data_IF_424799722577
#
_entry.id   IF_424799722577
#
_cell.length_a   1.000
_cell.length_b   1.000
_cell.length_c   1.000
_cell.angle_alpha   90.00
_cell.angle_beta   90.00
_cell.angle_gamma   90.00
#
_symmetry.space_group_name_H-M   'P 1'
#
loop_
_entity.id
_entity.type
_entity.pdbx_description
1 polymer ?
#
# COMPACT_ATOMS: atom_id res chain seq x y z
N UNK A 1 -54.58 61.49 -40.54
CA UNK A 1 -54.02 60.60 -39.46
C UNK A 1 -54.67 59.49 -39.46
N UNK A 2 -54.24 59.11 -40.52
CA UNK A 2 -54.70 57.21 -40.95
C UNK A 2 -54.66 56.82 -42.09
N UNK A 3 -52.98 56.43 -42.76
CA UNK A 3 -53.34 55.32 -43.43
C UNK A 3 -51.22 55.20 -43.01
N UNK A 4 -50.76 55.85 -42.25
CA UNK A 4 -49.05 55.58 -42.33
C UNK A 4 -48.83 54.75 -40.94
N UNK A 5 -49.27 54.31 -40.48
CA UNK A 5 -49.24 53.16 -39.00
C UNK A 5 -49.62 51.49 -39.46
N UNK A 6 -49.73 51.29 -40.69
CA UNK A 6 -50.14 50.20 -41.68
C UNK A 6 -48.71 49.54 -42.51
N UNK A 7 -47.86 50.39 -42.57
CA UNK A 7 -46.35 50.04 -43.30
C UNK A 7 -45.30 49.49 -41.79
N UNK A 8 -45.71 49.96 -40.51
CA UNK A 8 -45.05 49.32 -39.25
C UNK A 8 -45.70 48.01 -38.82
N UNK A 9 -46.86 47.72 -39.23
CA UNK A 9 -46.91 46.39 -38.99
C UNK A 9 -46.70 45.09 -39.95
N UNK A 10 -46.89 45.41 -41.21
CA UNK A 10 -46.49 45.00 -41.99
C UNK A 10 -44.93 44.29 -42.65
N UNK A 11 -44.15 45.22 -42.00
CA UNK A 11 -42.34 45.06 -41.75
C UNK A 11 -42.13 44.30 -40.31
N UNK A 12 -43.22 44.14 -39.65
CA UNK A 12 -43.26 43.22 -38.28
C UNK A 12 -43.57 41.83 -38.50
N UNK A 13 -44.46 41.56 -39.55
CA UNK A 13 -45.22 40.19 -39.46
C UNK A 13 -44.02 39.51 -40.70
N UNK A 14 -43.40 39.76 -41.67
CA UNK A 14 -43.19 39.34 -42.92
C UNK A 14 -41.55 39.11 -42.59
N UNK A 15 -40.81 39.68 -41.50
CA UNK A 15 -39.48 39.91 -41.05
C UNK A 15 -39.56 38.15 -39.86
N UNK A 16 -40.31 38.05 -38.86
CA UNK A 16 -40.37 37.44 -38.04
C UNK A 16 -39.89 35.69 -38.45
N UNK A 17 -40.65 35.46 -39.50
CA UNK A 17 -40.66 33.83 -40.03
C UNK A 17 -39.15 33.38 -40.25
N UNK A 18 -38.70 34.27 -41.57
CA UNK A 18 -36.99 33.77 -41.88
C UNK A 18 -36.61 34.30 -40.40
N UNK A 19 -36.11 35.21 -39.97
CA UNK A 19 -35.52 35.16 -38.88
C UNK A 19 -35.72 34.55 -37.83
N UNK A 20 -36.51 34.03 -37.48
CA UNK A 20 -37.24 33.50 -36.25
C UNK A 20 -36.72 31.92 -36.30
N UNK A 21 -36.67 31.69 -37.87
CA UNK A 21 -36.03 29.94 -38.27
C UNK A 21 -35.18 29.94 -38.15
N UNK A 22 -34.11 31.52 -38.45
CA UNK A 22 -32.60 31.18 -38.62
C UNK A 22 -32.01 31.36 -36.85
N UNK A 23 -32.80 32.18 -36.02
CA UNK A 23 -32.72 32.06 -34.29
C UNK A 23 -32.64 30.36 -34.26
N UNK A 24 -33.98 29.59 -35.25
CA UNK A 24 -34.31 28.51 -34.26
C UNK A 24 -33.33 27.85 -34.48
N UNK A 25 -32.76 27.36 -35.70
CA UNK A 25 -31.58 26.96 -36.65
C UNK A 25 -30.42 27.28 -35.36
N UNK A 26 -30.04 28.62 -35.37
CA UNK A 26 -28.93 28.39 -34.16
C UNK A 26 -29.01 27.93 -32.81
N UNK A 27 -30.09 28.36 -32.31
CA UNK A 27 -30.70 27.75 -31.13
C UNK A 27 -30.43 26.28 -30.73
N UNK A 28 -31.19 25.58 -31.99
CA UNK A 28 -31.03 24.41 -31.66
C UNK A 28 -29.46 23.81 -31.91
N UNK A 29 -28.80 24.39 -33.21
CA UNK A 29 -27.35 23.79 -32.87
C UNK A 29 -26.77 23.99 -31.76
N UNK A 30 -26.32 25.36 -31.12
CA UNK A 30 -26.29 25.59 -29.15
C UNK A 30 -26.27 24.31 -28.56
N UNK A 31 -27.88 24.29 -28.26
CA UNK A 31 -28.62 22.94 -27.96
C UNK A 31 -27.82 21.42 -27.79
N UNK A 32 -27.69 21.06 -29.41
CA UNK A 32 -26.93 20.25 -29.39
C UNK A 32 -25.63 19.97 -29.40
N UNK A 33 -25.13 21.15 -29.26
CA UNK A 33 -23.39 21.21 -28.57
C UNK A 33 -23.58 20.99 -27.49
N UNK A 34 -24.06 21.83 -26.68
CA UNK A 34 -24.32 21.66 -25.20
C UNK A 34 -24.07 20.27 -24.27
N UNK A 35 -25.17 19.81 -25.40
CA UNK A 35 -25.81 18.38 -24.64
C UNK A 35 -24.82 17.45 -24.98
N UNK A 36 -23.63 17.56 -26.49
CA UNK A 36 -22.41 16.72 -26.11
C UNK A 36 -21.60 16.88 -25.84
N UNK A 37 -21.51 18.40 -25.59
CA UNK A 37 -20.06 18.84 -24.10
C UNK A 37 -20.67 17.77 -22.87
N UNK A 38 -21.96 17.52 -22.42
CA UNK A 38 -22.07 17.50 -21.30
C UNK A 38 -22.17 15.76 -21.01
N UNK A 39 -22.58 15.15 -22.20
CA UNK A 39 -22.45 13.85 -22.41
C UNK A 39 -21.16 13.39 -22.96
N UNK A 40 -19.92 14.03 -23.46
CA UNK A 40 -18.61 13.84 -23.50
C UNK A 40 -18.08 13.83 -22.26
N UNK A 41 -18.27 14.98 -21.50
CA UNK A 41 -17.76 15.12 -19.99
C UNK A 41 -18.18 13.71 -19.13
N UNK A 42 -19.26 13.35 -18.71
CA UNK A 42 -19.51 12.29 -18.37
C UNK A 42 -19.13 10.79 -18.91
N UNK A 43 -18.71 10.97 -20.52
CA UNK A 43 -18.05 9.47 -20.70
C UNK A 43 -16.55 9.25 -20.18
N UNK A 44 -16.14 10.83 -20.47
CA UNK A 44 -14.76 11.09 -20.13
C UNK A 44 -14.81 10.82 -18.31
N UNK A 45 -15.57 10.75 -17.44
CA UNK A 45 -15.64 10.39 -16.25
C UNK A 45 -15.54 9.05 -15.68
N UNK A 46 -16.63 8.37 -16.76
CA UNK A 46 -17.06 6.60 -17.04
C UNK A 46 -15.61 6.10 -17.08
N UNK A 47 -15.07 6.58 -18.23
CA UNK A 47 -13.83 5.94 -18.53
C UNK A 47 -13.04 6.07 -17.40
N UNK A 48 -12.81 7.18 -16.69
CA UNK A 48 -11.74 7.49 -16.04
C UNK A 48 -11.92 6.42 -14.22
N UNK A 49 -13.44 6.09 -14.33
CA UNK A 49 -13.17 5.52 -13.37
C UNK A 49 -13.33 3.83 -13.37
N UNK A 50 -13.53 3.09 -15.28
CA UNK A 50 -13.85 1.81 -15.21
C UNK A 50 -11.47 1.88 -15.52
N UNK A 51 -10.91 2.97 -16.17
CA UNK A 51 -9.56 2.75 -16.01
C UNK A 51 -9.08 2.29 -14.92
N UNK A 52 -9.47 3.24 -13.62
CA UNK A 52 -8.94 2.97 -11.79
C UNK A 52 -9.23 1.69 -12.04
N UNK A 53 -10.26 1.09 -12.44
CA UNK A 53 -11.20 -0.13 -12.14
C UNK A 53 -10.28 -1.33 -12.42
N UNK A 54 -9.91 -1.04 -13.66
CA UNK A 54 -8.55 -1.99 -14.73
C UNK A 54 -7.78 -2.08 -13.83
N UNK A 55 -6.96 -1.00 -14.01
CA UNK A 55 -5.60 -0.76 -13.07
C UNK A 55 -5.88 -1.31 -12.02
N UNK A 56 -6.77 -1.17 -10.86
CA UNK A 56 -6.62 -1.92 -9.73
C UNK A 56 -6.65 -3.56 -9.65
N UNK A 57 -7.70 -3.61 -10.92
CA UNK A 57 -7.44 -5.51 -11.50
C UNK A 57 -5.90 -5.44 -11.76
N UNK A 58 -5.54 -4.68 -12.63
CA UNK A 58 -3.76 -5.07 -13.04
C UNK A 58 -3.21 -5.48 -11.89
N UNK A 59 -3.13 -4.17 -10.79
CA UNK A 59 -2.29 -4.17 -9.47
C UNK A 59 -2.59 -4.89 -8.99
N UNK A 60 -3.28 -6.19 -8.97
CA UNK A 60 -4.26 -7.47 -8.02
C UNK A 60 -3.86 -8.35 -9.03
N UNK A 61 -3.14 -8.34 -10.11
CA UNK A 61 -2.79 -9.50 -11.11
C UNK A 61 -4.28 -10.10 -11.46
N UNK A 62 -5.39 -9.61 -11.88
CA UNK A 62 -6.22 -9.94 -12.47
C UNK A 62 -6.67 -9.99 -13.72
N UNK A 63 -6.90 -11.07 -14.27
CA UNK A 63 -7.54 -11.09 -15.84
C UNK A 63 -9.14 -10.31 -15.66
N UNK A 64 -8.13 -8.96 -16.85
CA UNK A 64 -9.38 -8.24 -16.76
C UNK A 64 -9.89 -9.07 -18.44
N UNK A 65 -11.46 -8.97 -18.30
CA UNK A 65 -11.83 -9.47 -19.59
C UNK A 65 -12.03 -8.87 -20.60
N UNK A 66 -12.31 -9.54 -21.28
CA UNK A 66 -11.99 -8.42 -22.98
C UNK A 66 -12.78 -7.84 -23.11
N UNK A 67 -14.06 -7.96 -23.01
CA UNK A 67 -15.22 -7.13 -22.91
C UNK A 67 -14.55 -5.84 -22.63
N UNK A 68 -14.21 -5.46 -21.44
CA UNK A 68 -14.20 -3.54 -20.33
C UNK A 68 -12.46 -3.53 -21.63
N UNK A 69 -11.49 -4.31 -22.16
CA UNK A 69 -10.74 -3.61 -23.02
C UNK A 69 -11.53 -3.32 -24.43
N UNK A 70 -11.81 -4.05 -24.85
CA UNK A 70 -12.85 -3.52 -25.83
C UNK A 70 -13.80 -2.12 -25.84
N UNK A 71 -14.40 -2.37 -24.88
CA UNK A 71 -15.19 -1.15 -24.35
C UNK A 71 -13.75 0.17 -24.37
N UNK A 72 -13.16 0.37 -23.61
CA UNK A 72 -12.48 1.11 -23.09
C UNK A 72 -11.40 1.31 -24.52
N UNK A 73 -11.17 0.83 -25.45
CA UNK A 73 -10.73 1.16 -26.83
C UNK A 73 -11.83 1.84 -27.85
N UNK A 74 -12.79 1.24 -27.63
CA UNK A 74 -14.36 1.91 -28.19
C UNK A 74 -14.49 3.27 -27.59
N UNK A 75 -14.37 4.18 -26.43
CA UNK A 75 -14.58 4.99 -25.92
C UNK A 75 -13.25 5.94 -26.17
N UNK A 76 -12.20 5.11 -25.83
CA UNK A 76 -10.91 6.21 -26.18
C UNK A 76 -10.82 6.74 -28.18
N UNK A 77 -11.51 6.20 -28.96
CA UNK A 77 -11.43 6.34 -30.39
C UNK A 77 -12.76 7.59 -30.12
N UNK A 78 -13.79 6.76 -29.69
CA UNK A 78 -14.97 8.43 -29.43
C UNK A 78 -14.49 9.59 -29.45
N UNK A 79 -13.66 9.34 -28.11
CA UNK A 79 -13.16 10.67 -27.04
C UNK A 79 -12.44 11.21 -28.21
N UNK A 80 -11.29 10.96 -28.99
CA UNK A 80 -10.44 11.11 -29.70
C UNK A 80 -11.42 12.00 -31.03
N UNK A 81 -12.36 11.18 -31.70
CA UNK A 81 -13.70 11.54 -32.44
C UNK A 81 -13.98 12.91 -32.34
N UNK A 82 -14.27 12.56 -31.19
CA UNK A 82 -15.69 13.90 -30.41
C UNK A 82 -14.83 15.22 -29.89
N UNK A 83 -13.22 14.97 -29.71
CA UNK A 83 -12.46 15.92 -29.46
C UNK A 83 -12.35 16.81 -30.52
N UNK A 84 -11.54 16.11 -31.58
CA UNK A 84 -11.31 16.86 -33.12
C UNK A 84 -12.72 17.52 -33.50
N UNK A 85 -13.64 16.71 -33.39
CA UNK A 85 -15.21 17.55 -33.66
C UNK A 85 -15.27 18.78 -32.84
N UNK A 86 -15.54 18.68 -31.53
CA UNK A 86 -15.26 19.89 -30.64
C UNK A 86 -14.43 21.01 -30.86
N UNK A 87 -13.11 21.11 -31.19
CA UNK A 87 -11.71 21.27 -31.50
C UNK A 87 -12.11 22.31 -32.60
N UNK A 88 -11.60 21.64 -33.70
CA UNK A 88 -11.54 21.78 -34.99
C UNK A 88 -12.54 22.07 -35.99
N UNK A 89 -13.90 21.48 -36.02
CA UNK A 89 -15.06 22.07 -36.86
C UNK A 89 -15.66 22.87 -35.99
N UNK A 90 -15.68 22.88 -34.58
CA UNK A 90 -16.84 23.66 -33.46
C UNK A 90 -16.10 25.18 -32.80
N UNK A 91 -15.03 24.73 -31.82
CA UNK A 91 -14.50 26.10 -31.98
C UNK A 91 -13.92 27.21 -33.18
N UNK A 92 -13.00 26.14 -34.09
CA UNK A 92 -12.35 27.18 -35.10
C UNK A 92 -14.01 28.01 -35.69
N UNK A 93 -14.76 27.24 -35.75
CA UNK A 93 -16.16 28.34 -36.39
C UNK A 93 -16.85 29.20 -35.96
N UNK A 94 -16.51 28.91 -34.17
CA UNK A 94 -16.98 29.95 -33.32
C UNK A 94 -16.12 31.49 -33.42
N UNK A 95 -15.43 31.39 -34.04
CA UNK A 95 -14.10 32.24 -34.14
C UNK A 95 -13.96 32.84 -35.73
N UNK A 96 -14.68 32.57 -36.45
CA UNK A 96 -15.27 32.93 -37.90
C UNK A 96 -16.13 33.97 -38.24
N UNK A 97 -15.83 34.92 -37.92
CA UNK A 97 -17.26 36.54 -38.70
C UNK A 97 -17.81 37.09 -37.74
N UNK A 98 -17.52 37.01 -36.44
CA UNK A 98 -17.62 38.40 -35.24
C UNK A 98 -19.39 38.54 -35.34
N UNK A 99 -20.42 37.17 -35.72
CA UNK A 99 -21.75 37.23 -35.31
C UNK A 99 -22.55 37.42 -36.72
N UNK A 100 -21.80 37.78 -38.00
CA UNK A 100 -22.59 38.46 -39.22
C UNK A 100 -23.24 37.63 -40.57
N UNK A 101 -22.67 36.33 -40.46
CA UNK A 101 -23.16 35.62 -41.29
C UNK A 101 -22.89 34.19 -41.06
N UNK A 102 -24.49 33.26 -40.25
CA UNK A 102 -24.62 32.05 -40.07
C UNK A 102 -25.18 30.85 -41.50
N UNK A 103 -23.55 30.33 -41.74
CA UNK A 103 -23.93 29.18 -42.96
C UNK A 103 -25.00 28.60 -41.65
N UNK A 104 -26.20 28.60 -42.07
CA UNK A 104 -27.11 27.69 -41.66
C UNK A 104 -27.23 26.03 -42.29
N UNK A 105 -26.52 26.00 -43.70
CA UNK A 105 -26.12 24.85 -43.89
C UNK A 105 -25.09 24.00 -42.95
N UNK A 106 -24.16 24.89 -42.48
CA UNK A 106 -23.40 24.84 -41.81
C UNK A 106 -23.65 24.11 -40.24
N UNK A 107 -24.19 24.89 -39.94
CA UNK A 107 -25.19 24.89 -38.33
C UNK A 107 -25.95 23.84 -38.44
N UNK A 108 -26.79 23.48 -39.83
CA UNK A 108 -27.34 22.35 -39.52
C UNK A 108 -26.89 20.66 -39.84
N UNK A 109 -25.33 20.94 -40.63
CA UNK A 109 -24.34 19.63 -41.06
C UNK A 109 -23.73 19.56 -39.47
N UNK A 110 -23.22 20.89 -38.89
CA UNK A 110 -22.71 20.32 -37.42
C UNK A 110 -23.67 20.11 -36.39
N UNK A 111 -24.89 20.13 -36.14
CA UNK A 111 -25.95 19.89 -35.34
C UNK A 111 -26.27 18.71 -35.38
N UNK A 112 -26.64 17.80 -36.88
CA UNK A 112 -26.60 16.46 -36.95
C UNK A 112 -25.27 15.49 -36.94
N UNK A 113 -23.93 16.26 -36.86
CA UNK A 113 -22.91 15.65 -36.42
C UNK A 113 -22.82 15.79 -35.20
N UNK A 114 -22.88 16.69 -34.52
CA UNK A 114 -23.47 16.55 -33.15
C UNK A 114 -24.33 15.48 -32.52
N UNK A 115 -25.81 15.88 -32.63
CA UNK A 115 -26.49 14.53 -32.32
C UNK A 115 -25.90 13.11 -32.68
N UNK A 116 -25.27 13.20 -33.88
CA UNK A 116 -24.85 11.44 -34.11
C UNK A 116 -23.43 11.23 -33.31
N UNK A 117 -22.87 12.25 -32.72
CA UNK A 117 -21.46 11.77 -31.60
C UNK A 117 -22.56 11.69 -30.23
N UNK A 118 -23.05 12.36 -29.80
CA UNK A 118 -24.37 12.50 -28.89
C UNK A 118 -25.09 10.99 -28.44
N UNK A 119 -25.67 10.24 -29.71
CA UNK A 119 -26.16 8.88 -29.48
C UNK A 119 -25.32 8.39 -29.60
N UNK A 120 -23.91 7.84 -30.29
CA UNK A 120 -23.04 7.12 -30.01
C UNK A 120 -22.38 7.31 -28.62
N UNK A 121 -22.06 8.10 -28.17
CA UNK A 121 -21.75 8.41 -26.65
C UNK A 121 -22.74 8.04 -25.38
N UNK A 122 -23.97 8.22 -26.05
CA UNK A 122 -25.17 7.52 -24.40
C UNK A 122 -24.76 5.96 -25.15
N UNK A 123 -24.78 5.33 -26.32
CA UNK A 123 -24.75 3.65 -25.98
C UNK A 123 -23.60 2.93 -25.08
N UNK A 124 -22.62 3.44 -25.74
CA UNK A 124 -21.06 3.52 -25.11
C UNK A 124 -21.80 3.70 -23.29
N UNK A 125 -22.43 5.02 -22.79
CA UNK A 125 -22.69 5.05 -21.27
C UNK A 125 -23.20 4.16 -20.88
N UNK A 126 -24.07 3.59 -21.45
CA UNK A 126 -25.26 2.30 -21.70
C UNK A 126 -24.17 0.82 -21.51
N UNK A 127 -23.55 1.06 -22.11
CA UNK A 127 -22.25 -0.16 -22.25
C UNK A 127 -21.37 -0.18 -20.78
N UNK A 128 -21.25 0.65 -20.56
CA UNK A 128 -20.14 1.28 -19.54
C UNK A 128 -21.00 0.96 -18.36
N UNK A 129 -22.32 1.22 -17.80
CA UNK A 129 -22.98 0.60 -16.93
C UNK A 129 -23.42 -0.88 -16.35
N UNK A 130 -22.72 -1.79 -17.28
CA UNK A 130 -22.45 -3.11 -16.48
C UNK A 130 -21.36 -3.43 -16.15
N UNK A 131 -20.37 -2.66 -16.46
CA UNK A 131 -19.25 -2.78 -15.51
C UNK A 131 -19.12 -1.64 -14.47
N UNK A 132 -19.86 -0.89 -13.53
CA UNK A 132 -19.99 -0.55 -12.30
C UNK A 132 -19.99 -1.64 -11.24
N UNK A 133 -19.99 -2.93 -11.35
CA UNK A 133 -19.79 -4.30 -10.04
C UNK A 133 -18.33 -3.92 -9.39
N UNK A 134 -17.83 -3.39 -9.46
CA UNK A 134 -16.15 -3.70 -8.45
C UNK A 134 -15.96 -2.54 -8.06
N UNK A 135 -16.67 -2.00 -6.95
CA UNK A 135 -16.45 -1.11 -6.14
C UNK A 135 -15.78 -2.02 -4.82
N UNK A 136 -14.53 -2.00 -4.56
CA UNK A 136 -13.77 -2.59 -3.27
C UNK A 136 -12.13 -1.45 -3.84
N UNK A 137 -12.50 -0.34 -2.54
CA UNK A 137 -11.71 0.44 -1.63
C UNK A 137 -10.29 0.31 -1.95
N UNK A 138 -10.12 1.53 -2.54
CA UNK A 138 -8.67 1.71 -2.87
C UNK A 138 -7.86 1.48 -1.89
N UNK A 139 -6.82 1.10 -2.45
CA UNK A 139 -5.38 0.65 -1.61
C UNK A 139 -4.94 1.67 -0.25
N UNK A 140 -5.22 0.69 1.26
CA UNK A 140 -4.96 1.63 2.19
C UNK A 140 -3.83 2.52 2.08
N UNK A 141 -3.74 3.48 1.73
CA UNK A 141 -2.39 4.23 2.10
C UNK A 141 -1.20 3.71 2.21
N UNK A 142 -0.30 3.37 1.58
CA UNK A 142 1.14 3.07 2.53
C UNK A 142 1.42 4.05 3.31
N UNK A 143 0.79 3.79 4.53
CA UNK A 143 1.67 4.75 5.59
C UNK A 143 3.15 4.32 5.45
N UNK A 144 3.66 4.97 4.70
CA UNK A 144 4.91 5.39 4.29
C UNK A 144 5.40 5.39 6.17
N UNK A 145 5.80 4.33 6.62
CA UNK A 145 6.14 3.97 8.28
C UNK A 145 7.56 5.10 8.58
N UNK A 146 6.85 5.91 8.99
CA UNK A 146 7.41 7.00 9.32
C UNK A 146 8.29 6.69 10.67
N UNK A 147 8.87 5.72 10.31
CA UNK A 147 9.69 5.54 11.77
C UNK A 147 11.60 6.00 10.74
N UNK A 148 11.59 7.33 10.60
CA UNK A 148 13.16 7.66 10.64
C UNK A 148 14.09 7.54 11.88
N UNK A 149 13.65 6.26 12.51
CA UNK A 149 14.39 5.62 13.48
C UNK A 149 15.04 4.60 12.44
N UNK A 150 16.36 5.15 11.69
CA UNK A 150 17.54 4.29 11.21
C UNK A 150 17.78 2.98 12.20
N UNK A 151 17.00 2.08 11.50
CA UNK A 151 17.77 0.30 11.74
C UNK A 151 19.22 0.85 12.15
N UNK A 152 19.25 1.02 13.73
CA UNK A 152 21.10 1.11 14.12
C UNK A 152 21.73 -0.27 13.44
N UNK A 153 23.13 0.66 12.98
CA UNK A 153 24.23 0.30 12.35
C UNK A 153 25.13 -1.10 13.03
N UNK A 154 24.35 -1.77 13.59
CA UNK A 154 25.08 -2.70 14.13
C UNK A 154 25.94 -3.75 13.54
N UNK A 155 27.82 -3.19 13.07
CA UNK A 155 28.43 -4.30 12.76
C UNK A 155 27.75 -6.18 12.68
N UNK A 156 27.18 -6.31 14.17
CA UNK A 156 26.81 -7.63 14.21
C UNK A 156 25.79 -7.81 13.83
N UNK A 157 24.79 -7.09 13.29
CA UNK A 157 23.48 -7.41 12.73
C UNK A 157 24.14 -7.27 11.34
N UNK A 158 24.54 -6.47 10.81
CA UNK A 158 24.99 -6.13 9.54
C UNK A 158 25.32 -7.51 8.78
N UNK A 159 26.10 -8.12 9.57
CA UNK A 159 26.73 -9.63 9.18
C UNK A 159 25.59 -10.69 9.16
N UNK A 160 24.87 -10.65 10.10
CA UNK A 160 23.56 -11.75 9.48
C UNK A 160 23.04 -11.07 8.29
N UNK A 161 22.16 -10.24 8.50
CA UNK A 161 21.38 -9.69 7.24
C UNK A 161 21.92 -9.68 6.22
N UNK A 162 23.43 -9.66 6.25
CA UNK A 162 23.77 -10.61 4.69
C UNK A 162 23.53 -11.78 4.49
N UNK A 163 24.03 -12.58 5.33
CA UNK A 163 24.07 -14.13 5.30
C UNK A 163 22.57 -14.37 5.01
N UNK A 164 21.76 -13.41 5.52
CA UNK A 164 20.09 -13.77 5.17
C UNK A 164 20.07 -13.15 3.64
N UNK A 165 20.29 -11.85 3.56
CA UNK A 165 20.39 -11.92 1.85
C UNK A 165 20.82 -13.24 1.02
N UNK A 166 22.22 -13.66 1.52
CA UNK A 166 22.66 -14.69 0.54
C UNK A 166 21.66 -15.78 0.75
N UNK A 167 21.34 -16.26 1.71
CA UNK A 167 20.52 -17.63 1.93
C UNK A 167 19.40 -17.10 0.83
N UNK A 168 18.41 -16.17 0.78
CA UNK A 168 17.26 -15.55 -0.02
C UNK A 168 17.67 -15.84 -1.40
N UNK A 169 18.78 -15.54 -1.85
CA UNK A 169 18.80 -15.35 -3.53
C UNK A 169 18.98 -17.05 -3.58
N UNK A 170 19.42 -17.91 -3.04
CA UNK A 170 20.35 -19.66 -3.03
C UNK A 170 18.72 -20.51 -3.67
N UNK A 171 18.31 -20.94 -4.65
CA UNK A 171 17.33 -21.33 -5.05
C UNK A 171 17.08 -23.04 -4.56
N UNK A 172 17.84 -23.47 -3.70
CA UNK A 172 17.61 -24.56 -2.75
C UNK A 172 17.35 -24.23 -1.46
N UNK A 173 17.34 -23.00 -1.30
CA UNK A 173 16.83 -22.51 0.22
C UNK A 173 15.28 -22.09 0.15
N UNK A 174 13.91 -22.45 0.71
CA UNK A 174 12.72 -21.95 0.71
C UNK A 174 12.47 -21.29 2.02
N UNK A 175 13.27 -22.12 2.82
CA UNK A 175 12.66 -21.14 4.27
C UNK A 175 13.79 -20.82 5.11
N UNK A 176 13.90 -20.19 5.72
CA UNK A 176 14.78 -18.81 6.52
C UNK A 176 14.39 -18.44 7.81
N UNK A 177 15.41 -18.48 8.92
CA UNK A 177 14.72 -18.13 10.42
C UNK A 177 15.78 -17.47 10.80
N UNK A 178 14.91 -16.14 11.48
CA UNK A 178 16.07 -15.54 12.51
C UNK A 178 15.57 -15.53 13.86
N UNK A 179 16.64 -16.37 14.32
CA UNK A 179 16.20 -16.72 16.14
C UNK A 179 17.09 -16.36 16.97
N UNK A 180 16.30 -15.90 18.26
CA UNK A 180 17.03 -15.55 19.50
C UNK A 180 16.13 -15.34 20.71
N UNK A 181 16.98 -14.76 21.81
CA UNK A 181 15.86 -14.08 22.86
C UNK A 181 14.93 -13.19 22.35
N UNK A 182 13.92 -13.02 23.36
CA UNK A 182 12.54 -11.82 22.49
C UNK A 182 13.72 -10.71 23.29
N UNK A 183 13.10 -9.22 22.47
CA UNK A 183 14.12 -8.05 23.02
C UNK A 183 15.35 -7.55 21.93
N UNK A 184 15.59 -8.80 21.52
CA UNK A 184 17.22 -8.97 20.32
C UNK A 184 17.00 -7.79 19.38
N UNK A 185 15.70 -7.81 18.78
CA UNK A 185 15.79 -7.00 17.90
C UNK A 185 15.56 -7.71 16.50
N UNK A 186 15.16 -8.95 16.31
CA UNK A 186 14.86 -9.57 15.48
C UNK A 186 13.39 -8.85 14.29
N UNK A 187 12.85 -8.63 14.91
CA UNK A 187 11.43 -8.09 14.18
C UNK A 187 12.24 -6.88 13.16
N UNK A 188 13.25 -6.31 14.06
CA UNK A 188 13.42 -4.81 13.55
C UNK A 188 14.41 -5.10 12.45
N UNK A 189 15.78 -6.54 12.16
CA UNK A 189 16.31 -6.81 11.33
C UNK A 189 15.40 -7.65 10.19
N UNK A 190 14.13 -8.23 10.29
CA UNK A 190 13.38 -8.64 9.33
C UNK A 190 12.83 -7.39 8.66
N UNK A 191 12.46 -6.34 9.30
CA UNK A 191 12.21 -5.00 8.41
C UNK A 191 13.07 -4.44 7.69
N UNK A 192 14.62 -3.93 8.22
CA UNK A 192 15.86 -3.91 7.54
C UNK A 192 15.77 -4.91 6.18
N UNK A 193 15.76 -6.30 6.11
CA UNK A 193 15.85 -6.75 5.38
C UNK A 193 14.67 -6.93 4.01
N UNK A 194 13.25 -6.39 4.54
CA UNK A 194 12.11 -5.91 3.81
C UNK A 194 12.64 -4.86 3.01
N UNK A 195 13.67 -3.83 3.84
CA UNK A 195 13.77 -2.63 2.58
C UNK A 195 14.97 -3.23 1.72
N UNK A 196 16.21 -3.95 2.01
CA UNK A 196 17.04 -3.83 1.22
C UNK A 196 16.85 -5.05 0.20
N UNK A 197 15.56 -6.03 0.61
CA UNK A 197 14.75 -6.84 -0.37
C UNK A 197 14.35 -6.13 -1.58
N UNK A 198 13.69 -4.98 -1.43
CA UNK A 198 12.86 -4.06 -2.33
C UNK A 198 13.80 -3.14 -3.12
N UNK A 199 14.74 -3.03 -2.11
CA UNK A 199 15.78 -2.19 -3.03
C UNK A 199 16.28 -3.04 -4.06
N UNK A 200 16.97 -3.91 -3.43
CA UNK A 200 17.73 -4.82 -4.69
C UNK A 200 16.85 -5.50 -5.40
N UNK A 201 15.23 -5.57 -5.54
CA UNK A 201 14.21 -5.94 -6.53
C UNK A 201 14.53 -7.41 -6.31
N UNK A 202 15.23 -8.16 -5.10
CA UNK A 202 15.14 -9.76 -5.21
C UNK A 202 13.63 -10.20 -5.52
N UNK A 203 12.50 -9.80 -4.78
CA UNK A 203 11.40 -10.23 -5.00
C UNK A 203 10.56 -9.40 -5.26
N UNK A 204 9.23 -9.79 -5.95
CA UNK A 204 8.59 -8.90 -6.78
C UNK A 204 7.18 -8.32 -5.48
N UNK A 205 7.03 -9.27 -4.59
CA UNK A 205 5.99 -8.18 -3.72
C UNK A 205 7.05 -9.38 -2.43
N UNK A 206 6.57 -8.61 -1.21
CA UNK A 206 6.82 -8.82 0.36
C UNK A 206 5.95 -8.74 1.53
N UNK A 207 5.46 -9.67 1.58
CA UNK A 207 3.71 -9.98 2.47
C UNK A 207 4.72 -10.34 3.99
N UNK A 208 4.02 -9.73 4.90
CA UNK A 208 4.16 -9.98 6.43
C UNK A 208 3.17 -10.21 7.05
N UNK A 209 2.95 -11.30 8.48
CA UNK A 209 2.26 -11.35 8.82
C UNK A 209 2.90 -11.75 10.57
N UNK A 210 2.03 -11.28 11.35
CA UNK A 210 2.47 -11.57 12.88
C UNK A 210 1.36 -13.04 13.68
N UNK A 211 2.73 -13.99 13.99
CA UNK A 211 1.91 -15.25 14.13
C UNK A 211 1.67 -15.26 15.47
N UNK A 212 2.34 -14.85 16.31
CA UNK A 212 1.64 -14.37 17.71
C UNK A 212 2.13 -15.80 18.91
N UNK A 213 2.15 -15.90 19.92
CA UNK A 213 2.00 -16.84 20.90
C UNK A 213 0.82 -17.73 21.06
N UNK A 214 -0.13 -17.77 20.16
CA UNK A 214 -1.60 -18.17 20.25
C UNK A 214 -1.50 -17.55 18.57
N UNK A 215 -1.41 -18.57 17.72
CA UNK A 215 -1.69 -18.71 16.18
C UNK A 215 -2.95 -18.30 15.91
N UNK A 216 -3.58 -16.80 15.40
CA UNK A 216 -4.53 -17.10 14.72
C UNK A 216 -4.68 -17.02 13.13
N UNK A 217 -4.99 -18.38 12.29
CA UNK A 217 -4.23 -18.77 10.64
C UNK A 217 -4.98 -18.23 10.13
N UNK A 218 -6.45 -17.72 10.15
CA UNK A 218 -7.59 -16.71 10.07
C UNK A 218 -6.87 -15.53 9.59
N UNK A 219 -6.58 -14.72 10.87
CA UNK A 219 -5.67 -13.54 11.28
C UNK A 219 -4.36 -13.50 10.21
N UNK A 220 -3.85 -14.15 10.02
CA UNK A 220 -2.53 -14.66 9.36
C UNK A 220 -2.79 -14.54 8.15
N UNK A 221 -3.72 -15.38 7.87
CA UNK A 221 -4.23 -15.34 6.17
C UNK A 221 -5.12 -13.97 5.77
N UNK A 222 -5.25 -12.94 6.56
CA UNK A 222 -5.87 -11.91 6.55
C UNK A 222 -4.80 -10.37 6.26
N UNK A 223 -3.61 -10.43 7.14
CA UNK A 223 -2.68 -9.53 6.98
C UNK A 223 -1.63 -10.17 5.81
N UNK A 224 -1.27 -11.07 5.25
CA UNK A 224 -0.90 -11.33 3.83
C UNK A 224 -1.78 -11.02 3.24
N UNK A 225 -2.78 -11.84 2.50
CA UNK A 225 -3.62 -10.86 1.98
C UNK A 225 -3.39 -9.52 1.32
N UNK A 226 -4.12 -8.49 3.26
CA UNK A 226 -4.04 -7.25 2.41
C UNK A 226 -2.52 -6.72 1.94
N UNK A 227 -1.08 -7.21 2.30
CA UNK A 227 -0.43 -7.13 1.50
C UNK A 227 0.02 -7.02 0.64
N UNK A 228 -0.45 -8.49 -0.15
CA UNK A 228 -0.64 -8.66 -1.46
C UNK A 228 -1.75 -8.17 -2.65
N UNK A 229 -2.63 -7.10 -1.65
CA UNK A 229 -4.19 -6.74 -2.60
C UNK A 229 -5.07 -7.87 -2.68
N UNK A 230 -4.98 -9.03 -2.32
CA UNK A 230 -5.69 -10.38 -2.26
C UNK A 230 -7.02 -9.68 -1.43
N UNK A 231 -8.40 -10.49 -2.11
CA UNK A 231 -9.32 -9.98 -1.38
C UNK A 231 -9.76 -11.70 -1.15
N UNK A 232 -9.86 -12.08 -0.04
CA UNK A 232 -10.58 -13.12 0.88
C UNK A 232 -11.86 -13.34 0.70
N UNK A 233 -12.75 -14.39 -0.20
CA UNK A 233 -14.24 -13.90 -0.06
C UNK A 233 -14.67 -15.40 1.03
N UNK A 234 -13.74 -16.14 1.00
CA UNK A 234 -14.26 -17.55 1.41
C UNK A 234 -14.27 -16.98 2.97
N UNK A 235 -15.66 -18.09 4.24
CA UNK A 235 -15.41 -17.70 5.31
C UNK A 235 -14.73 -18.77 6.23
N UNK A 236 -14.32 -19.98 5.23
CA UNK A 236 -13.55 -21.28 5.74
C UNK A 236 -12.21 -20.78 5.41
N UNK A 237 -11.35 -21.69 6.59
CA UNK A 237 -10.15 -21.35 6.54
C UNK A 237 -9.42 -21.85 5.15
N UNK A 238 -10.35 -22.95 5.14
CA UNK A 238 -9.04 -23.86 3.79
C UNK A 238 -9.77 -22.85 2.35
N UNK A 239 -11.29 -22.52 2.09
CA UNK A 239 -10.98 -21.20 1.23
C UNK A 239 -10.04 -20.06 1.08
N UNK A 240 -9.71 -19.57 2.03
CA UNK A 240 -9.10 -18.42 2.53
C UNK A 240 -7.60 -18.82 2.19
N UNK A 241 -7.38 -20.07 2.56
CA UNK A 241 -6.16 -20.50 2.15
C UNK A 241 -5.52 -20.81 0.65
N UNK A 242 -6.95 -21.69 -0.59
CA UNK A 242 -6.63 -21.88 -1.32
C UNK A 242 -6.75 -20.18 -2.51
N UNK A 243 -7.32 -19.32 -1.72
CA UNK A 243 -7.57 -17.77 -2.60
C UNK A 243 -6.22 -17.35 -2.26
N UNK A 244 -5.55 -17.50 -1.31
CA UNK A 244 -3.89 -16.87 -0.54
C UNK A 244 -3.26 -17.63 -2.17
N UNK A 245 -2.87 -18.81 -1.94
CA UNK A 245 -2.29 -19.91 -2.32
C UNK A 245 -2.20 -19.19 -3.97
N UNK A 246 -3.52 -18.89 -4.61
CA UNK A 246 -3.45 -18.74 -6.20
C UNK A 246 -2.86 -17.21 -6.06
N UNK A 247 -3.28 -16.01 -5.31
CA UNK A 247 -2.68 -15.29 -5.37
C UNK A 247 -0.87 -14.97 -5.00
N UNK A 248 -0.60 -15.98 -4.46
CA UNK A 248 1.17 -16.51 -4.19
C UNK A 248 1.56 -16.96 -5.56
N UNK A 249 1.08 -18.04 -6.10
CA UNK A 249 1.23 -18.71 -7.23
C UNK A 249 1.35 -17.77 -8.72
N UNK A 250 0.03 -16.79 -8.84
CA UNK A 250 -0.10 -15.77 -9.71
C UNK A 250 1.36 -14.94 -10.22
N UNK A 251 1.65 -14.79 -8.80
CA UNK A 251 3.25 -13.53 -8.95
C UNK A 251 4.28 -14.42 -9.25
N UNK A 252 5.12 -13.80 -9.72
CA UNK A 252 6.61 -13.86 -9.81
C UNK A 252 7.00 -13.75 -8.08
N UNK A 253 7.82 -15.02 -7.71
CA UNK A 253 8.25 -14.93 -6.60
C UNK A 253 7.79 -13.92 -5.33
N UNK A 254 7.47 -14.39 -4.38
CA UNK A 254 7.15 -13.53 -3.03
C UNK A 254 8.19 -13.93 -2.30
N UNK A 255 8.35 -12.86 -0.96
CA UNK A 255 8.82 -13.33 0.25
C UNK A 255 7.78 -13.21 0.79
N UNK A 256 7.16 -14.08 1.83
CA UNK A 256 6.75 -14.29 2.80
C UNK A 256 7.24 -14.10 4.17
N UNK A 257 6.98 -13.32 5.20
CA UNK A 257 7.23 -12.96 6.89
C UNK A 257 6.48 -13.32 7.44
N UNK A 258 6.57 -14.56 8.21
CA UNK A 258 6.03 -14.75 9.67
C UNK A 258 6.46 -14.57 10.69
N UNK A 259 6.20 -13.22 11.41
CA UNK A 259 7.18 -12.30 12.11
C UNK A 259 6.70 -13.32 13.86
N UNK A 260 7.21 -13.22 14.86
CA UNK A 260 7.14 -13.69 16.21
C UNK A 260 6.64 -15.21 16.32
N UNK A 261 7.17 -16.23 15.19
CA UNK A 261 6.90 -17.69 15.67
C UNK A 261 6.90 -18.30 16.69
N UNK A 262 6.22 -18.42 17.81
CA UNK A 262 6.75 -19.21 19.49
C UNK A 262 6.48 -20.53 19.03
N UNK A 263 5.67 -21.55 18.51
CA UNK A 263 5.62 -22.87 18.60
C UNK A 263 6.04 -23.23 17.18
N UNK A 264 6.38 -24.10 17.05
CA UNK A 264 6.31 -24.96 15.71
C UNK A 264 5.29 -24.55 14.55
N UNK A 265 5.45 -24.06 13.56
CA UNK A 265 4.29 -24.36 12.38
C UNK A 265 4.36 -25.77 11.67
N UNK A 266 4.00 -26.65 11.35
CA UNK A 266 3.94 -28.19 10.76
C UNK A 266 3.51 -27.63 9.50
N UNK A 267 3.53 -28.47 8.67
CA UNK A 267 2.91 -28.67 6.93
C UNK A 267 1.38 -28.47 7.36
N UNK A 268 0.77 -28.91 8.46
CA UNK A 268 -0.66 -28.15 8.31
C UNK A 268 -0.97 -26.89 8.65
N UNK A 269 -0.44 -26.48 9.39
CA UNK A 269 -0.37 -24.74 9.82
C UNK A 269 0.04 -24.12 8.24
N UNK A 270 1.40 -24.64 7.24
CA UNK A 270 1.49 -23.75 6.72
C UNK A 270 0.21 -24.03 5.21
N UNK A 271 -0.12 -25.31 5.21
CA UNK A 271 -1.14 -25.70 4.42
C UNK A 271 -2.43 -24.60 4.63
N UNK A 272 -2.54 -24.64 5.98
CA UNK A 272 -3.71 -24.36 6.10
C UNK A 272 -3.76 -22.82 6.64
N UNK A 273 -2.63 -21.81 6.23
CA UNK A 273 -1.97 -20.61 6.11
C UNK A 273 -2.40 -20.09 4.00
N UNK A 274 -1.99 -21.31 3.57
CA UNK A 274 -2.26 -21.55 2.34
C UNK A 274 -0.42 -21.31 1.50
N UNK A 275 0.28 -21.26 1.83
CA UNK A 275 1.92 -20.91 1.70
C UNK A 275 3.15 -22.28 1.53
N UNK A 276 2.28 -23.59 1.72
CA UNK A 276 2.87 -24.69 1.53
C UNK A 276 3.03 -25.20 0.31
N UNK A 277 1.99 -25.13 -0.70
CA UNK A 277 2.24 -25.77 -1.48
C UNK A 277 3.18 -24.18 -2.78
N UNK A 278 2.76 -22.97 -2.22
CA UNK A 278 3.18 -22.15 -2.94
C UNK A 278 4.96 -22.23 -2.74
N UNK A 279 5.24 -22.48 -1.70
CA UNK A 279 6.51 -23.23 -1.62
C UNK A 279 7.40 -24.19 -2.11
N UNK A 280 6.50 -25.34 -2.70
CA UNK A 280 6.83 -25.92 -3.46
C UNK A 280 6.73 -26.29 -4.88
N UNK A 281 5.96 -24.93 -5.26
CA UNK A 281 6.08 -24.44 -6.86
C UNK A 281 6.91 -23.72 -6.90
N UNK A 282 8.05 -23.12 -5.88
CA UNK A 282 9.29 -21.86 -6.15
C UNK A 282 8.20 -20.80 -6.17
N UNK A 283 7.02 -20.73 -5.96
CA UNK A 283 5.85 -19.22 -5.87
C UNK A 283 6.47 -18.44 -4.88
N UNK A 284 6.94 -18.94 -3.74
CA UNK A 284 7.04 -18.14 -2.73
C UNK A 284 8.36 -18.59 -1.54
N UNK A 285 8.93 -17.46 -0.87
CA UNK A 285 9.98 -18.27 0.15
C UNK A 285 9.31 -17.51 1.54
N UNK A 286 9.56 -18.22 2.16
CA UNK A 286 9.19 -18.36 3.63
C UNK A 286 11.09 -17.56 4.47
N UNK A 287 10.86 -16.23 4.98
CA UNK A 287 11.65 -15.67 6.47
C UNK A 287 11.02 -15.68 7.50
N UNK A 288 11.41 -16.47 8.62
CA UNK A 288 10.36 -15.86 10.07
C UNK A 288 11.38 -15.76 10.69
N UNK A 289 10.61 -14.74 12.04
CA UNK A 289 11.88 -14.80 12.85
C UNK A 289 11.05 -15.82 14.56
N UNK A 290 11.69 -16.45 15.35
CA UNK A 290 11.43 -17.33 16.21
C UNK A 290 12.39 -16.81 17.59
N UNK A 291 11.93 -17.25 18.84
CA UNK A 291 12.71 -16.85 20.01
C UNK A 291 13.49 -17.91 20.51
N UNK A 292 13.57 -19.05 19.86
CA UNK A 292 13.74 -20.57 20.19
C UNK A 292 14.43 -21.25 18.89
N UNK A 293 15.59 -21.58 19.09
CA UNK A 293 16.56 -22.57 17.87
C UNK A 293 15.96 -23.75 17.57
N UNK A 294 15.09 -24.31 18.72
CA UNK A 294 14.41 -25.40 18.73
C UNK A 294 13.44 -25.47 17.77
N UNK A 295 12.49 -24.82 17.91
CA UNK A 295 11.04 -24.61 16.92
C UNK A 295 11.68 -24.44 15.93
N UNK A 296 12.69 -23.70 15.22
CA UNK A 296 12.98 -23.41 14.15
C UNK A 296 13.55 -25.32 13.63
N UNK A 297 14.29 -25.85 14.52
CA UNK A 297 14.80 -27.00 13.96
C UNK A 297 14.07 -28.04 14.27
N UNK A 298 12.83 -27.96 14.85
CA UNK A 298 11.66 -28.77 14.54
C UNK A 298 11.00 -28.57 13.43
N UNK A 299 10.84 -27.09 12.84
CA UNK A 299 9.98 -26.82 11.35
C UNK A 299 11.25 -27.56 10.76
N UNK A 300 12.62 -28.05 10.36
CA UNK A 300 13.29 -28.88 9.27
C UNK A 300 14.13 -27.56 8.47
N UNK A 301 14.01 -25.88 8.99
CA UNK A 301 14.58 -24.98 8.20
C UNK A 301 15.35 -25.41 7.67
N UNK A 302 16.16 -24.94 6.40
CA UNK A 302 17.08 -25.02 5.64
C UNK A 302 18.37 -24.13 6.21
N UNK A 303 18.08 -23.07 6.33
CA UNK A 303 18.81 -21.67 7.10
C UNK A 303 18.74 -21.09 8.22
N UNK A 304 19.14 -21.29 9.31
CA UNK A 304 18.34 -20.72 10.34
C UNK A 304 20.03 -20.07 10.75
N UNK A 305 19.49 -18.56 11.66
CA UNK A 305 20.44 -17.50 11.68
C UNK A 305 20.27 -17.12 13.16
N UNK A 306 21.34 -17.32 14.06
CA UNK A 306 21.62 -17.03 15.65
C UNK A 306 21.60 -15.66 16.13
N UNK A 307 20.43 -14.81 16.63
CA UNK A 307 21.05 -13.96 16.86
C UNK A 307 21.20 -13.57 18.58
N UNK A 308 22.51 -13.56 18.76
CA UNK A 308 23.44 -13.44 19.88
C UNK A 308 22.69 -11.71 20.33
N UNK A 309 23.01 -11.36 21.93
CA UNK A 309 23.48 -9.84 22.34
C UNK A 309 24.46 -9.27 21.72
N UNK A 310 24.43 -7.60 21.83
CA UNK A 310 25.43 -6.62 21.32
C UNK A 310 26.65 -6.95 21.68
N UNK A 311 27.42 -7.01 21.03
CA UNK A 311 28.72 -6.44 21.74
C UNK A 311 28.86 -5.24 23.09
N UNK A 312 30.26 -5.38 23.45
CA UNK A 312 30.01 -4.61 24.63
C UNK A 312 30.07 -3.34 23.72
N UNK A 313 30.39 -2.49 22.73
CA UNK A 313 30.86 -1.49 22.13
C UNK A 313 29.64 -0.89 21.53
N UNK A 314 28.82 -1.96 20.94
CA UNK A 314 27.13 -2.10 19.97
C UNK A 314 26.57 -1.51 21.62
N UNK A 315 26.11 -2.12 22.72
CA UNK A 315 25.44 -1.77 23.71
C UNK A 315 25.63 -0.24 24.61
N UNK A 316 27.09 -0.55 24.50
CA UNK A 316 27.18 0.83 25.30
C UNK A 316 26.86 2.17 24.11
N UNK A 317 27.14 2.21 22.52
CA UNK A 317 27.33 2.52 21.95
C UNK A 317 25.95 3.52 21.92
N UNK A 318 24.72 2.14 22.14
CA UNK A 318 23.24 2.32 21.90
C UNK A 318 22.71 3.13 23.15
N UNK A 319 23.46 2.67 24.20
CA UNK A 319 22.91 3.36 25.54
C UNK A 319 23.54 5.17 25.73
N UNK A 320 24.02 5.22 25.14
CA UNK A 320 24.85 6.33 25.24
C UNK A 320 23.95 7.17 24.39
N UNK A 321 23.52 6.88 23.15
CA UNK A 321 22.50 7.18 22.44
C UNK A 321 21.37 7.92 23.07
N UNK A 322 20.56 6.81 23.37
CA UNK A 322 19.27 6.94 24.43
C UNK A 322 19.83 7.38 25.63
N UNK A 323 20.19 8.00 26.29
CA UNK A 323 20.74 8.73 27.16
C UNK A 323 20.81 10.16 27.06
N UNK A 324 21.53 10.26 26.15
CA UNK A 324 21.71 11.45 25.41
C UNK A 324 22.55 12.49 25.65
N UNK A 325 22.23 13.67 26.01
CA UNK A 325 23.77 14.68 26.44
C UNK A 325 23.85 14.82 28.04
N UNK A 326 22.99 14.27 28.69
CA UNK A 326 23.46 13.70 30.31
C UNK A 326 25.03 13.47 30.43
N UNK A 327 25.11 12.44 29.84
CA UNK A 327 26.29 11.88 29.71
C UNK A 327 27.42 12.59 29.67
N UNK A 328 27.09 13.88 29.37
CA UNK A 328 28.86 15.05 29.46
C UNK A 328 29.12 15.69 30.69
N UNK A 329 28.46 15.50 31.57
CA UNK A 329 28.57 15.22 33.24
C UNK A 329 29.26 14.78 33.44
N UNK A 330 30.58 14.91 33.80
CA UNK A 330 31.66 13.81 34.23
C UNK A 330 31.64 12.78 35.27
N UNK A 331 30.75 13.51 36.33
CA UNK A 331 30.17 12.39 37.83
C UNK A 331 29.48 11.18 37.00
N UNK A 332 28.63 11.76 35.81
CA UNK A 332 27.64 10.23 35.48
C UNK A 332 27.87 9.32 34.38
N UNK A 333 29.40 9.16 33.94
CA UNK A 333 29.54 8.60 33.05
C UNK A 333 29.54 7.06 33.64
N UNK A 334 30.44 7.31 34.76
CA UNK A 334 30.73 6.18 35.49
C UNK A 334 30.03 5.06 36.35
N UNK A 335 28.46 6.04 36.48
CA UNK A 335 27.09 5.64 36.89
C UNK A 335 26.38 5.27 35.81
N UNK A 336 26.58 5.63 34.67
CA UNK A 336 25.71 5.45 33.54
C UNK A 336 26.55 3.92 32.87
N UNK A 337 27.82 3.75 32.89
CA UNK A 337 28.23 2.57 32.46
C UNK A 337 28.09 1.53 33.50
N UNK A 338 27.68 1.37 34.58
CA UNK A 338 26.86 0.13 35.66
C UNK A 338 25.70 -0.22 35.15
N UNK A 339 24.63 1.33 34.93
CA UNK A 339 23.20 0.86 34.50
C UNK A 339 23.21 0.44 33.04
N UNK A 340 24.01 0.66 31.99
CA UNK A 340 24.19 0.29 30.99
C UNK A 340 24.72 -1.47 30.99
N UNK A 341 25.71 -1.71 31.87
CA UNK A 341 26.01 -3.19 32.32
C UNK A 341 24.45 -4.17 32.67
N UNK A 342 23.71 -3.59 33.65
CA UNK A 342 22.72 -4.46 34.36
C UNK A 342 21.44 -4.14 33.08
N UNK A 343 21.54 -3.44 31.79
CA UNK A 343 20.86 -3.87 30.18
C UNK A 343 20.86 -5.34 30.18
N UNK A 344 22.23 -5.47 30.61
CA UNK A 344 22.66 -7.46 29.51
C UNK A 344 22.92 -7.20 28.29
N UNK A 345 23.48 -5.94 27.36
CA UNK A 345 23.56 -6.14 26.22
C UNK A 345 22.20 -6.05 25.31
N UNK A 346 21.05 -5.84 25.95
CA UNK A 346 19.90 -6.47 25.05
C UNK A 346 19.28 -5.42 24.77
N UNK A 347 19.04 -5.23 23.62
CA UNK A 347 18.46 -3.80 22.91
C UNK A 347 17.31 -3.13 23.16
N UNK A 348 15.95 -3.76 23.99
CA UNK A 348 15.05 -3.47 24.41
C UNK A 348 15.34 -2.76 25.72
N UNK A 349 16.19 -3.30 26.42
CA UNK A 349 16.18 -3.11 27.75
C UNK A 349 17.13 -1.49 27.57
N UNK A 350 18.08 -1.34 26.74
CA UNK A 350 18.87 0.04 26.68
C UNK A 350 18.05 0.73 26.39
N UNK A 351 17.40 0.25 25.28
CA UNK A 351 16.44 1.58 24.80
C UNK A 351 15.65 1.87 25.75
N UNK A 352 14.78 1.28 26.90
CA UNK A 352 13.81 1.67 27.65
C UNK A 352 14.66 2.64 29.01
N UNK A 353 16.15 1.70 29.26
CA UNK A 353 16.55 2.03 30.38
C UNK A 353 17.52 3.84 29.81
N UNK A 354 18.17 3.94 29.10
CA UNK A 354 18.62 5.14 28.42
C UNK A 354 17.58 6.15 27.79
N UNK A 355 16.74 5.62 27.49
CA UNK A 355 15.54 6.45 26.85
C UNK A 355 15.38 7.38 28.61
N UNK A 356 14.32 6.41 29.84
CA UNK A 356 13.89 6.87 30.54
C UNK A 356 15.18 7.81 31.51
N UNK A 357 16.35 7.42 31.74
CA UNK A 357 17.35 8.31 32.21
C UNK A 357 17.73 9.55 31.59
N UNK A 358 17.57 9.46 29.87
CA UNK A 358 17.27 11.03 28.88
C UNK A 358 17.08 11.97 29.60
N UNK A 359 17.81 13.36 29.42
CA UNK A 359 17.68 14.74 30.37
C UNK A 359 17.48 14.47 31.97
N UNK A 360 17.83 13.41 32.54
CA UNK A 360 17.91 13.74 33.78
C UNK A 360 19.92 13.76 34.39
N UNK A 361 20.17 15.21 34.80
CA UNK A 361 21.67 15.54 35.64
C UNK A 361 21.85 15.24 36.88
N UNK A 362 20.96 14.97 37.52
CA UNK A 362 21.31 14.55 39.16
C UNK A 362 21.90 13.12 38.89
N UNK A 363 23.37 13.07 39.79
CA UNK A 363 23.69 11.81 39.99
C UNK A 363 22.70 11.24 41.07
N UNK A 364 22.01 11.66 42.00
CA UNK A 364 20.74 10.86 42.91
C UNK A 364 20.10 9.86 42.24
N UNK A 365 19.66 10.66 40.90
CA UNK A 365 18.18 10.13 40.06
C UNK A 365 19.02 8.80 39.52
N UNK A 366 19.99 8.84 38.57
CA UNK A 366 21.29 7.94 38.37
C UNK A 366 21.44 6.45 38.99
N UNK A 367 22.10 6.89 40.34
CA UNK A 367 22.19 5.87 41.60
C UNK A 367 20.99 4.99 41.68
N UNK A 368 19.67 5.81 42.12
CA UNK A 368 18.44 5.25 42.26
C UNK A 368 18.22 4.29 41.17
N UNK A 369 17.99 4.68 40.14
CA UNK A 369 18.22 3.68 38.94
C UNK A 369 18.48 2.38 39.04
N UNK A 370 19.95 2.72 39.07
CA UNK A 370 20.66 1.89 38.91
C UNK A 370 20.33 0.68 40.46
N UNK A 371 20.11 0.91 41.39
CA UNK A 371 20.03 0.21 42.62
C UNK A 371 18.37 -0.63 42.36
N UNK A 372 17.74 0.20 41.50
CA UNK A 372 16.08 -0.39 41.57
C UNK A 372 16.48 -1.42 40.23
N UNK A 373 17.50 -1.70 39.23
CA UNK A 373 18.15 -2.11 38.50
C UNK A 373 18.47 -3.19 39.42
N UNK A 374 19.42 -3.27 40.09
CA UNK A 374 19.92 -4.37 41.33
C UNK A 374 19.03 -4.96 41.60
N UNK A 375 18.27 -4.48 42.20
CA UNK A 375 17.25 -5.08 43.11
C UNK A 375 16.13 -6.06 42.43
N UNK A 376 16.04 -5.64 40.34
CA UNK A 376 14.99 -6.69 39.84
C UNK A 376 15.81 -7.56 39.27
N UNK A 377 16.09 -8.52 40.56
CA UNK A 377 16.72 -10.11 40.06
C UNK A 377 15.54 -11.04 39.02
N UNK A 378 16.39 -11.32 38.03
CA UNK A 378 15.62 -12.09 37.05
C UNK A 378 15.35 -13.40 37.55
N UNK A 379 14.45 -13.85 38.04
CA UNK A 379 14.20 -15.08 38.44
C UNK A 379 14.31 -16.64 36.78
N UNK A 380 15.49 -16.39 36.73
CA UNK A 380 16.13 -17.36 35.50
C UNK A 380 15.82 -18.78 36.55
N UNK A 381 14.61 -19.36 35.85
CA UNK A 381 14.10 -21.25 36.10
C UNK A 381 14.64 -21.53 34.73
N UNK A 382 14.84 -22.35 33.91
CA UNK A 382 14.90 -22.88 33.20
C UNK A 382 13.18 -22.97 32.44
N UNK A 383 12.88 -23.32 31.55
CA UNK A 383 11.52 -23.30 31.00
C UNK A 383 10.40 -22.86 31.27
N UNK A 384 9.90 -21.77 31.42
CA UNK A 384 8.79 -21.09 31.35
C UNK A 384 8.67 -19.36 31.02
N UNK A 385 8.23 -19.10 30.47
CA UNK A 385 7.54 -18.01 29.60
C UNK A 385 8.40 -16.89 30.05
N UNK A 386 8.54 -15.96 29.60
CA UNK A 386 8.81 -14.67 30.10
C UNK A 386 7.83 -13.47 30.39
N UNK A 387 7.22 -13.67 31.64
CA UNK A 387 6.76 -12.16 32.01
C UNK A 387 7.97 -10.98 31.91
N UNK A 388 7.79 -10.22 31.54
CA UNK A 388 8.32 -8.80 31.38
C UNK A 388 8.36 -8.46 32.92
N UNK A 389 9.46 -7.63 32.98
CA UNK A 389 10.06 -6.99 34.62
C UNK A 389 8.96 -6.55 35.00
N UNK A 390 8.56 -7.30 35.59
CA UNK A 390 7.56 -6.72 36.78
C UNK A 390 8.50 -5.57 37.96
N UNK A 391 8.97 -4.40 37.44
CA UNK A 391 9.34 -3.39 38.60
C UNK A 391 7.97 -2.49 38.55
N UNK A 392 7.82 -2.64 40.60
CA UNK A 392 6.33 -1.48 40.57
C UNK A 392 6.41 -0.12 39.52
N UNK A 393 5.21 0.34 38.91
CA UNK A 393 5.50 1.44 38.86
C UNK A 393 6.22 2.66 39.18
N UNK A 394 6.99 3.62 38.38
CA UNK A 394 7.83 4.65 38.38
C UNK A 394 6.63 5.31 38.81
N UNK A 395 6.32 6.31 39.62
CA UNK A 395 5.77 7.41 40.08
C UNK A 395 6.76 8.43 40.40
#
# INVERSE_FOLDING_TARGET
MEIIFSIVGKIGEYSVGPIGEQFGYLISYKSKIMILEEKFSKLCQKKEAVQQSVDGARWNQQVVASEVKTWLTNVEKKIEEANKFLEEDVKTNRMCLNGWCPDLKLHYSLGKKAQKNTRAIVELLEEGGEYDRVFNIAPPLKVRSSSTERFKDFESRKSIIRNVLGALRDEKIDMIAICGMGGIGKTEMAKEIVGRVKADGLFHEVAIAVVSQSPNLTKIQGELAEMLGARLNAESLHGRANELYTRLTNSKNVLVILDDVWEPLYFKDLEAIGVYDAIKEKSCKILLTSRMEETCNQMRIQSIFPVGLLSEEEAWNLFNEMAGDCLNTPNLISIAEQVAKECDRLPIAIVMVGSALSNKYDEYEWKTALQQLQMCIPQYISGLHPKIWSCKKVS
#
